data_IF_396837765389
#
_entry.id   IF_396837765389
#
_cell.length_a   1.000
_cell.length_b   1.000
_cell.length_c   1.000
_cell.angle_alpha   90.00
_cell.angle_beta   90.00
_cell.angle_gamma   90.00
#
_symmetry.space_group_name_H-M   'P 1'
#
loop_
_entity.id
_entity.type
_entity.pdbx_description
1 polymer ?
#
# COMPACT_ATOMS: atom_id res chain seq x y z
N UNK A 1 28.88 74.64 -34.13
CA UNK A 1 28.76 73.51 -34.34
C UNK A 1 29.61 72.96 -33.12
N UNK A 2 28.82 72.23 -32.19
CA UNK A 2 29.40 71.35 -31.36
C UNK A 2 28.90 70.28 -31.14
N UNK A 3 28.27 69.33 -31.31
CA UNK A 3 27.33 67.70 -30.81
C UNK A 3 28.04 66.91 -30.06
N UNK A 4 27.08 67.55 -28.81
CA UNK A 4 27.00 66.99 -27.44
C UNK A 4 26.74 65.44 -27.75
N UNK A 5 27.99 64.95 -27.27
CA UNK A 5 27.98 63.09 -27.40
C UNK A 5 27.06 62.81 -26.23
N UNK A 6 26.07 62.38 -26.33
CA UNK A 6 25.17 61.19 -25.37
C UNK A 6 25.70 60.02 -25.66
N UNK A 7 25.94 58.93 -24.46
CA UNK A 7 26.25 57.82 -23.89
C UNK A 7 25.20 57.10 -23.99
N UNK A 8 24.70 56.02 -24.76
CA UNK A 8 24.16 54.94 -24.48
C UNK A 8 24.05 54.11 -23.13
N UNK A 9 23.13 54.46 -22.11
CA UNK A 9 22.68 53.87 -21.27
C UNK A 9 21.34 53.33 -21.64
N UNK A 10 21.47 52.01 -22.15
CA UNK A 10 20.77 50.66 -22.45
C UNK A 10 20.62 49.81 -21.38
N UNK A 11 20.19 50.39 -20.01
CA UNK A 11 19.76 49.29 -18.81
C UNK A 11 18.47 48.11 -19.45
N UNK A 12 18.42 47.60 -20.69
CA UNK A 12 17.68 46.88 -20.90
C UNK A 12 17.31 46.00 -19.70
N UNK A 13 15.97 45.64 -18.71
CA UNK A 13 15.74 45.09 -18.21
C UNK A 13 15.86 43.97 -18.05
N UNK A 14 17.06 43.49 -17.53
CA UNK A 14 17.02 41.31 -17.18
C UNK A 14 15.28 41.28 -16.55
N UNK A 15 14.95 40.63 -17.89
CA UNK A 15 13.43 39.96 -16.94
C UNK A 15 14.29 38.72 -16.33
N UNK A 16 13.97 38.51 -15.51
CA UNK A 16 14.07 37.73 -14.76
C UNK A 16 12.94 36.41 -15.06
N UNK A 17 13.41 35.25 -15.03
CA UNK A 17 12.81 34.47 -15.37
C UNK A 17 12.14 33.67 -14.10
N UNK A 18 10.56 34.03 -13.93
CA UNK A 18 9.70 33.59 -12.80
C UNK A 18 9.80 32.07 -12.35
N UNK A 19 10.15 31.86 -11.16
CA UNK A 19 10.27 30.46 -11.31
C UNK A 19 8.96 29.40 -11.32
N UNK A 20 8.21 28.45 -11.39
CA UNK A 20 7.40 27.79 -11.84
C UNK A 20 6.56 28.11 -10.50
N UNK A 21 5.89 28.20 -9.95
CA UNK A 21 4.87 28.47 -8.75
C UNK A 21 4.40 27.15 -8.14
N UNK A 22 4.39 26.06 -9.16
CA UNK A 22 4.42 24.46 -9.06
C UNK A 22 4.65 23.86 -10.37
N UNK A 23 5.09 22.91 -9.60
CA UNK A 23 5.60 21.87 -10.45
C UNK A 23 5.43 20.43 -11.04
N UNK A 24 5.00 19.66 -11.60
CA UNK A 24 4.60 18.13 -11.01
C UNK A 24 5.81 17.09 -10.99
N UNK A 25 5.69 16.67 -9.92
CA UNK A 25 7.05 15.42 -9.99
C UNK A 25 6.50 14.44 -10.99
N UNK A 26 7.91 13.84 -11.47
CA UNK A 26 8.41 13.41 -12.23
C UNK A 26 7.42 11.81 -12.29
N UNK A 27 6.29 11.57 -13.16
CA UNK A 27 5.58 10.17 -13.43
C UNK A 27 5.99 9.31 -14.18
N UNK A 28 6.89 8.13 -13.36
CA UNK A 28 7.35 6.90 -14.21
C UNK A 28 5.94 6.52 -14.99
N UNK A 29 4.89 6.19 -14.73
CA UNK A 29 3.79 5.77 -15.43
C UNK A 29 3.60 6.34 -16.52
N UNK A 30 3.62 7.20 -16.30
CA UNK A 30 3.03 8.47 -18.07
C UNK A 30 4.15 9.74 -17.96
N UNK A 31 4.76 9.20 -18.53
CA UNK A 31 5.82 10.36 -18.80
C UNK A 31 5.61 10.95 -19.79
N UNK A 32 4.51 10.92 -20.69
CA UNK A 32 4.67 11.56 -21.95
C UNK A 32 3.28 12.70 -20.79
N UNK A 33 2.82 12.02 -20.26
CA UNK A 33 1.33 13.23 -19.90
C UNK A 33 2.09 14.11 -18.65
N UNK A 34 3.07 13.73 -18.05
CA UNK A 34 4.02 14.51 -17.24
C UNK A 34 5.06 15.68 -18.03
N UNK A 35 5.36 15.17 -19.09
CA UNK A 35 6.30 16.08 -19.55
C UNK A 35 5.08 17.27 -20.44
N UNK A 36 3.90 16.76 -20.81
CA UNK A 36 2.78 17.98 -21.08
C UNK A 36 2.36 18.93 -20.09
N UNK A 37 2.46 18.52 -18.51
CA UNK A 37 2.34 19.21 -17.49
C UNK A 37 3.27 20.05 -17.36
N UNK A 38 4.65 19.83 -17.42
CA UNK A 38 6.08 20.38 -17.26
C UNK A 38 5.75 21.32 -18.36
N UNK A 39 5.81 21.28 -19.36
CA UNK A 39 6.12 22.48 -20.76
C UNK A 39 4.48 23.26 -20.43
N UNK A 40 3.72 23.05 -20.04
CA UNK A 40 3.04 24.09 -19.44
C UNK A 40 3.16 24.56 -18.74
N UNK A 41 3.67 24.26 -17.88
CA UNK A 41 4.26 24.92 -15.84
C UNK A 41 5.51 25.66 -16.93
N UNK A 42 6.64 25.12 -17.52
CA UNK A 42 7.49 25.64 -18.54
C UNK A 42 7.20 27.59 -19.18
N UNK A 43 6.11 27.43 -20.01
CA UNK A 43 5.41 28.18 -20.74
C UNK A 43 4.87 29.13 -20.32
N UNK A 44 4.33 29.10 -18.62
CA UNK A 44 3.68 29.73 -17.98
C UNK A 44 4.69 30.57 -16.96
N UNK A 45 5.68 30.40 -16.66
CA UNK A 45 7.02 31.01 -16.19
C UNK A 45 7.87 31.85 -17.27
N UNK A 46 7.31 31.41 -18.45
CA UNK A 46 7.92 32.59 -19.65
C UNK A 46 9.76 31.60 -20.05
N UNK A 47 9.75 30.28 -19.61
CA UNK A 47 11.18 29.75 -19.89
C UNK A 47 11.43 29.01 -21.19
N UNK A 48 11.30 29.53 -22.43
CA UNK A 48 11.81 29.50 -23.82
C UNK A 48 13.03 28.78 -24.08
N UNK A 49 14.04 29.35 -23.62
CA UNK A 49 15.35 28.80 -24.20
C UNK A 49 15.30 27.11 -23.89
N UNK A 50 16.20 26.34 -24.38
CA UNK A 50 16.26 25.03 -24.59
C UNK A 50 17.26 24.73 -23.23
N UNK A 51 18.00 25.69 -23.47
CA UNK A 51 19.26 25.17 -22.41
C UNK A 51 18.41 25.39 -20.62
N UNK A 52 17.55 26.53 -20.76
CA UNK A 52 16.80 26.67 -19.13
C UNK A 52 15.98 25.87 -19.06
N UNK A 53 15.29 25.00 -20.15
CA UNK A 53 14.34 24.27 -19.92
C UNK A 53 14.89 22.39 -19.37
N UNK A 54 16.27 22.61 -19.97
CA UNK A 54 16.99 20.99 -19.53
C UNK A 54 17.27 21.35 -18.50
N UNK A 55 17.82 22.36 -17.84
CA UNK A 55 18.52 22.48 -16.43
C UNK A 55 17.20 22.70 -15.55
N UNK A 56 16.14 23.42 -15.98
CA UNK A 56 14.96 23.23 -15.01
C UNK A 56 14.25 21.58 -15.28
N UNK A 57 14.23 20.85 -16.18
CA UNK A 57 14.00 19.42 -15.97
C UNK A 57 14.38 18.81 -15.09
N UNK A 58 16.67 18.66 -14.97
CA UNK A 58 17.26 17.70 -14.46
C UNK A 58 17.02 18.43 -12.81
N UNK A 59 16.75 19.81 -12.45
CA UNK A 59 16.62 19.65 -11.28
C UNK A 59 15.11 19.29 -10.72
N UNK A 60 14.41 18.51 -11.78
CA UNK A 60 13.22 18.16 -11.03
C UNK A 60 12.90 16.72 -10.82
N UNK A 61 14.05 15.92 -11.73
CA UNK A 61 13.83 14.57 -12.01
C UNK A 61 14.65 13.85 -10.46
N UNK A 62 14.18 13.02 -10.04
CA UNK A 62 14.65 12.02 -9.33
C UNK A 62 16.21 11.55 -9.51
N UNK A 63 16.81 11.54 -8.74
CA UNK A 63 17.86 10.51 -8.40
C UNK A 63 18.21 9.58 -9.38
N UNK A 64 17.21 8.94 -8.95
CA UNK A 64 17.28 7.39 -10.00
C UNK A 64 17.28 7.92 -11.34
N UNK A 65 16.81 8.40 -11.65
CA UNK A 65 16.37 8.62 -13.21
C UNK A 65 17.56 9.89 -13.80
N UNK A 66 17.86 10.50 -12.87
CA UNK A 66 19.02 11.17 -13.30
C UNK A 66 20.30 10.28 -13.17
N UNK A 67 20.26 9.32 -12.42
CA UNK A 67 21.83 8.61 -12.59
C UNK A 67 21.57 7.56 -14.02
N UNK A 68 20.28 7.45 -14.27
CA UNK A 68 20.43 6.47 -15.93
C UNK A 68 20.23 7.77 -17.18
N UNK A 69 20.25 8.56 -16.89
CA UNK A 69 20.56 10.15 -17.56
C UNK A 69 22.01 10.64 -17.41
N UNK A 70 23.14 9.43 -16.67
CA UNK A 70 24.44 10.31 -16.51
C UNK A 70 25.08 10.49 -18.26
N UNK A 71 25.08 9.85 -19.32
CA UNK A 71 25.72 10.21 -20.26
C UNK A 71 25.00 11.25 -21.15
N UNK A 72 24.13 11.81 -20.75
CA UNK A 72 23.54 13.06 -21.41
C UNK A 72 23.44 14.21 -20.82
N UNK A 73 24.01 14.11 -19.34
CA UNK A 73 24.32 15.03 -18.12
C UNK A 73 25.41 15.19 -18.49
N UNK A 74 26.40 14.50 -18.85
CA UNK A 74 28.21 14.60 -18.60
C UNK A 74 28.08 14.63 -20.31
N UNK A 75 27.57 14.82 -21.38
CA UNK A 75 28.23 15.16 -22.43
C UNK A 75 26.83 15.55 -23.10
N UNK A 76 26.61 16.97 -23.18
CA UNK A 76 25.20 17.51 -23.48
C UNK A 76 25.53 17.67 -24.73
N UNK A 77 24.29 17.46 -25.51
CA UNK A 77 24.50 18.44 -26.81
C UNK A 77 24.64 19.25 -27.40
N UNK A 78 25.04 19.80 -28.54
CA UNK A 78 25.53 21.51 -28.55
C UNK A 78 24.30 22.20 -28.77
N UNK A 79 23.21 21.58 -29.75
CA UNK A 79 21.89 21.59 -30.11
C UNK A 79 20.62 20.97 -29.19
N UNK A 80 19.27 21.30 -29.05
CA UNK A 80 18.65 20.45 -28.81
C UNK A 80 18.29 20.08 -27.68
N UNK A 81 19.49 20.27 -26.21
CA UNK A 81 19.46 19.24 -25.67
C UNK A 81 18.30 18.76 -24.73
N UNK A 82 17.36 19.96 -24.49
CA UNK A 82 15.84 19.94 -24.25
C UNK A 82 15.01 18.29 -24.96
N UNK A 83 15.20 18.19 -26.29
CA UNK A 83 14.35 17.66 -26.79
C UNK A 83 15.20 16.41 -26.81
N UNK A 84 16.82 16.30 -26.94
CA UNK A 84 16.98 14.86 -26.68
C UNK A 84 16.99 14.48 -25.33
N UNK A 85 16.65 15.31 -24.48
CA UNK A 85 16.68 14.82 -23.07
C UNK A 85 15.07 14.16 -22.74
N UNK A 86 14.17 15.00 -23.61
CA UNK A 86 12.80 14.80 -23.70
C UNK A 86 12.39 12.94 -24.18
N UNK A 87 12.91 12.97 -25.35
CA UNK A 87 13.31 11.78 -26.29
C UNK A 87 14.01 10.62 -25.51
N UNK A 88 15.31 10.84 -24.83
CA UNK A 88 15.27 9.31 -23.70
C UNK A 88 14.67 9.06 -22.74
N UNK A 89 13.94 10.16 -21.89
CA UNK A 89 13.56 9.86 -20.77
C UNK A 89 12.20 8.80 -21.57
N UNK A 90 11.65 9.30 -22.42
CA UNK A 90 10.29 8.43 -23.39
C UNK A 90 10.92 7.37 -23.52
N UNK A 91 11.76 6.81 -24.14
CA UNK A 91 12.66 6.02 -24.54
C UNK A 91 12.52 5.01 -23.12
N UNK A 92 12.94 5.06 -22.13
CA UNK A 92 13.01 4.95 -20.83
C UNK A 92 12.42 4.42 -20.36
N UNK A 93 11.62 5.27 -19.92
CA UNK A 93 9.84 5.05 -19.24
C UNK A 93 8.90 4.72 -20.01
N UNK A 94 8.82 5.41 -21.26
CA UNK A 94 8.13 5.48 -22.14
C UNK A 94 7.31 3.84 -22.52
N UNK A 95 6.05 3.66 -21.61
CA UNK A 95 5.68 2.41 -21.96
C UNK A 95 5.45 1.81 -23.71
N UNK A 96 5.42 0.62 -24.34
CA UNK A 96 5.78 0.58 -25.85
C UNK A 96 3.92 0.58 -26.01
N UNK A 97 3.14 0.70 -27.51
CA UNK A 97 1.72 0.80 -27.79
C UNK A 97 1.27 -0.41 -27.50
N UNK A 98 1.95 -1.84 -27.87
CA UNK A 98 1.58 -2.90 -27.64
C UNK A 98 1.18 -3.33 -25.92
N UNK A 99 2.48 -2.81 -25.32
CA UNK A 99 2.29 -3.19 -23.96
C UNK A 99 0.72 -2.25 -23.31
N UNK A 100 0.54 -1.07 -23.78
CA UNK A 100 -0.45 -0.16 -23.54
C UNK A 100 -1.38 -0.85 -23.83
N UNK A 101 -1.93 -1.45 -25.11
CA UNK A 101 -3.01 -2.21 -25.46
C UNK A 101 -3.11 -3.72 -24.55
N UNK A 102 -2.14 -4.27 -24.54
CA UNK A 102 -1.83 -5.86 -23.94
C UNK A 102 -2.48 -5.17 -22.16
N UNK A 103 -2.18 -3.83 -21.35
CA UNK A 103 -2.47 -3.73 -20.58
C UNK A 103 -3.87 -3.49 -20.09
N UNK A 104 -4.35 -2.84 -21.32
CA UNK A 104 -6.01 -2.37 -21.38
C UNK A 104 -6.55 -3.80 -21.52
N UNK A 105 -6.41 -4.70 -21.92
CA UNK A 105 -7.51 -5.84 -22.24
C UNK A 105 -6.83 -6.75 -20.66
N UNK A 106 -5.99 -6.57 -19.96
CA UNK A 106 -5.64 -7.19 -18.99
C UNK A 106 -6.15 -6.65 -17.58
N UNK A 107 -6.19 -5.67 -17.82
CA UNK A 107 -6.22 -5.11 -16.21
C UNK A 107 -7.29 -3.51 -16.55
N UNK A 108 -7.82 -3.04 -17.66
CA UNK A 108 -9.30 -2.02 -18.03
C UNK A 108 -10.10 -3.04 -17.44
N UNK A 109 -11.01 -3.21 -16.34
CA UNK A 109 -12.44 -2.96 -15.79
C UNK A 109 -12.96 -1.73 -15.49
N UNK A 110 -14.23 -1.95 -16.16
CA UNK A 110 -14.83 -1.06 -15.20
C UNK A 110 -14.90 -1.43 -13.75
N UNK A 111 -15.16 -0.42 -12.84
CA UNK A 111 -15.48 -0.23 -11.42
C UNK A 111 -16.61 0.49 -11.02
N UNK A 112 -16.84 1.68 -9.73
CA UNK A 112 -18.16 1.76 -9.83
C UNK A 112 -18.17 3.11 -10.65
N UNK A 113 -17.10 3.61 -11.30
CA UNK A 113 -16.91 4.73 -12.42
C UNK A 113 -18.22 4.78 -12.90
N UNK A 114 -18.59 5.78 -13.58
CA UNK A 114 -19.29 6.17 -14.77
C UNK A 114 -18.82 5.65 -16.47
N UNK A 115 -19.88 4.84 -17.66
CA UNK A 115 -19.26 4.64 -18.90
C UNK A 115 -18.22 5.35 -19.25
N UNK A 116 -19.10 6.69 -19.01
CA UNK A 116 -17.79 7.68 -20.08
C UNK A 116 -17.01 7.65 -19.51
N UNK A 117 -16.72 8.34 -18.48
CA UNK A 117 -15.13 8.11 -17.46
C UNK A 117 -14.08 7.21 -17.61
N UNK A 118 -14.66 6.00 -17.60
CA UNK A 118 -14.62 4.34 -18.25
C UNK A 118 -13.61 4.47 -19.63
N UNK A 119 -14.64 4.98 -20.56
CA UNK A 119 -14.16 4.90 -21.93
C UNK A 119 -12.79 6.41 -22.12
N UNK A 120 -13.13 7.23 -20.72
CA UNK A 120 -12.09 8.12 -21.26
C UNK A 120 -10.89 7.63 -20.70
N UNK A 121 -10.76 6.79 -19.49
CA UNK A 121 -9.49 6.49 -18.73
C UNK A 121 -8.90 5.23 -20.60
N UNK A 122 -9.64 4.70 -20.59
CA UNK A 122 -9.17 3.64 -21.88
C UNK A 122 -9.13 4.51 -22.83
N UNK A 123 -9.12 5.52 -23.32
CA UNK A 123 -8.13 6.19 -24.36
C UNK A 123 -7.58 6.91 -24.14
N UNK A 124 -7.26 7.64 -22.63
CA UNK A 124 -5.99 7.44 -21.66
C UNK A 124 -4.39 6.90 -22.11
N UNK A 125 -5.00 5.70 -21.98
CA UNK A 125 -4.07 4.31 -21.77
C UNK A 125 -3.79 4.03 -23.28
N UNK A 126 -4.24 4.48 -24.09
CA UNK A 126 -3.84 3.82 -25.66
C UNK A 126 -3.29 5.34 -26.54
N UNK A 127 -2.35 4.76 -27.60
CA UNK A 127 -2.24 5.85 -28.04
C UNK A 127 -3.18 6.30 -29.46
N UNK A 128 -3.52 7.42 -29.99
CA UNK A 128 -4.57 8.02 -30.87
C UNK A 128 -4.12 6.89 -32.26
N UNK A 129 -3.53 5.43 -32.41
CA UNK A 129 -3.51 4.87 -33.60
C UNK A 129 -4.63 3.89 -33.21
N UNK A 130 -4.82 3.50 -32.43
CA UNK A 130 -5.81 1.90 -31.96
C UNK A 130 -7.28 2.58 -32.39
N UNK A 131 -7.49 2.20 -32.68
CA UNK A 131 -9.23 2.40 -33.89
C UNK A 131 -10.04 2.00 -32.71
N UNK A 132 -10.97 3.14 -32.92
CA UNK A 132 -12.15 3.33 -32.44
C UNK A 132 -13.15 1.62 -32.15
N UNK A 133 -12.79 0.82 -32.96
CA UNK A 133 -13.89 -0.27 -33.48
C UNK A 133 -13.14 -1.39 -32.52
N UNK A 134 -11.92 -1.55 -31.62
CA UNK A 134 -11.13 -2.66 -30.91
C UNK A 134 -11.34 -1.70 -29.43
N UNK A 135 -11.45 0.10 -29.13
CA UNK A 135 -12.08 0.41 -28.21
C UNK A 135 -13.24 0.12 -27.67
N UNK A 136 -14.26 -0.30 -28.72
CA UNK A 136 -15.47 -0.43 -28.49
C UNK A 136 -15.78 -1.76 -28.03
N UNK A 137 -15.13 -2.81 -28.75
CA UNK A 137 -15.31 -4.60 -28.14
C UNK A 137 -14.60 -4.65 -27.21
N UNK A 138 -13.76 -4.02 -26.29
CA UNK A 138 -12.80 -4.24 -25.13
C UNK A 138 -13.82 -2.80 -24.05
N UNK A 139 -14.20 -2.05 -24.49
CA UNK A 139 -15.16 -0.91 -23.64
C UNK A 139 -16.51 -2.22 -22.99
N UNK A 140 -17.51 -2.80 -24.40
CA UNK A 140 -18.43 -3.72 -24.48
C UNK A 140 -18.46 -4.90 -23.56
N UNK A 141 -17.00 -5.38 -23.62
CA UNK A 141 -16.79 -6.82 -22.91
C UNK A 141 -15.95 -6.33 -21.36
N UNK A 142 -15.75 -5.29 -21.11
CA UNK A 142 -15.46 -4.80 -19.54
C UNK A 142 -16.64 -4.02 -18.78
N UNK A 143 -18.07 -3.88 -19.62
CA UNK A 143 -19.09 -3.25 -18.60
C UNK A 143 -19.35 -4.32 -18.03
N UNK A 144 -20.55 -4.08 -17.19
CA UNK A 144 -21.65 -4.75 -16.53
C UNK A 144 -22.72 -5.42 -17.56
N UNK A 145 -22.95 -7.00 -17.30
CA UNK A 145 -23.93 -7.63 -18.55
C UNK A 145 -25.44 -6.89 -18.98
N UNK A 146 -25.49 -6.46 -17.91
CA UNK A 146 -27.22 -5.91 -18.03
C UNK A 146 -26.68 -4.39 -18.55
N UNK A 147 -25.81 -3.96 -18.45
CA UNK A 147 -25.98 -2.48 -19.63
C UNK A 147 -25.06 -3.16 -20.94
N UNK A 148 -24.61 -3.95 -21.21
CA UNK A 148 -23.86 -4.30 -21.94
C UNK A 148 -25.15 -5.18 -23.39
N UNK A 149 -25.98 -5.32 -22.67
CA UNK A 149 -27.14 -5.87 -23.62
C UNK A 149 -28.18 -5.04 -23.65
N UNK A 150 -28.48 -3.38 -23.05
CA UNK A 150 -29.20 -2.30 -23.96
C UNK A 150 -28.55 -1.81 -24.70
N UNK A 151 -26.48 -1.83 -24.79
CA UNK A 151 -26.04 -0.93 -25.67
C UNK A 151 -25.62 -1.59 -26.77
N UNK A 152 -25.65 -3.24 -26.95
CA UNK A 152 -25.63 -3.61 -27.84
C UNK A 152 -27.14 -3.61 -29.18
N UNK A 153 -27.82 -2.87 -28.38
CA UNK A 153 -28.77 -2.66 -29.60
C UNK A 153 -28.74 -1.80 -30.53
N UNK A 154 -27.73 -0.72 -29.87
CA UNK A 154 -27.25 0.72 -30.17
C UNK A 154 -25.91 0.75 -31.09
N UNK A 155 -25.82 -0.98 -31.33
CA UNK A 155 -24.43 -1.21 -31.56
C UNK A 155 -23.57 -0.23 -32.99
N UNK A 156 -24.64 0.42 -33.48
CA UNK A 156 -24.23 1.48 -34.81
C UNK A 156 -23.34 2.66 -34.47
N UNK A 157 -24.03 3.21 -32.90
CA UNK A 157 -23.61 4.24 -32.65
C UNK A 157 -22.10 4.62 -32.16
N UNK A 158 -21.76 5.68 -32.17
CA UNK A 158 -20.29 6.07 -32.03
C UNK A 158 -19.97 6.15 -30.46
N UNK A 159 -18.66 5.49 -30.61
CA UNK A 159 -18.49 4.91 -28.57
C UNK A 159 -18.46 5.86 -27.92
N UNK A 160 -17.83 7.69 -27.82
CA UNK A 160 -18.20 8.45 -27.52
C UNK A 160 -19.95 8.26 -26.81
N UNK A 161 -20.64 7.83 -27.85
CA UNK A 161 -22.49 8.48 -27.59
C UNK A 161 -22.66 7.39 -27.07
N UNK A 162 -22.17 5.78 -27.14
CA UNK A 162 -22.67 4.59 -26.11
C UNK A 162 -22.37 4.25 -25.00
N UNK A 163 -21.12 5.53 -24.76
CA UNK A 163 -20.91 5.61 -23.30
C UNK A 163 -21.73 6.58 -22.77
N UNK A 164 -22.45 7.83 -23.20
CA UNK A 164 -22.97 8.78 -22.74
C UNK A 164 -24.31 8.53 -22.54
N UNK A 165 -24.93 7.14 -23.21
CA UNK A 165 -26.45 6.20 -23.29
C UNK A 165 -26.17 5.38 -21.68
N UNK A 166 -24.98 4.77 -21.96
CA UNK A 166 -25.09 3.98 -21.00
C UNK A 166 -24.79 4.44 -19.50
N UNK A 167 -24.21 5.95 -19.51
CA UNK A 167 -24.31 6.78 -18.03
C UNK A 167 -25.79 7.19 -17.78
N UNK A 168 -26.56 6.81 -18.94
CA UNK A 168 -28.15 7.48 -18.31
C UNK A 168 -28.75 6.14 -18.01
N UNK A 169 -28.50 5.31 -18.47
CA UNK A 169 -29.20 3.79 -18.17
C UNK A 169 -28.70 3.58 -17.00
N UNK A 170 -27.57 3.59 -16.27
CA UNK A 170 -27.58 3.70 -14.65
C UNK A 170 -27.78 4.38 -13.93
N UNK A 171 -28.01 6.39 -14.64
CA UNK A 171 -28.38 6.61 -13.48
C UNK A 171 -30.39 6.39 -13.73
N UNK A 172 -30.66 6.11 -14.53
CA UNK A 172 -32.26 5.53 -14.58
C UNK A 172 -32.10 4.25 -13.52
N UNK A 173 -31.46 3.53 -13.72
CA UNK A 173 -31.51 2.53 -12.82
C UNK A 173 -31.03 2.69 -10.92
N UNK A 174 -30.03 3.46 -10.81
CA UNK A 174 -30.27 3.87 -9.57
C UNK A 174 -30.88 4.57 -8.87
N UNK A 175 -31.95 5.38 -9.59
CA UNK A 175 -33.18 6.19 -9.24
C UNK A 175 -34.41 5.00 -9.49
N UNK A 176 -34.52 4.26 -9.98
CA UNK A 176 -35.11 2.97 -9.45
C UNK A 176 -35.12 2.64 -8.20
N UNK A 177 -34.00 2.47 -7.80
CA UNK A 177 -33.13 1.60 -6.48
C UNK A 177 -33.61 2.38 -5.69
N UNK A 178 -33.48 3.71 -5.41
CA UNK A 178 -33.60 5.16 -4.37
C UNK A 178 -34.90 5.22 -4.70
N UNK A 179 -35.70 4.75 -4.81
CA UNK A 179 -37.44 4.99 -5.02
C UNK A 179 -38.45 3.92 -3.91
N UNK A 180 -37.36 2.42 -4.22
CA UNK A 180 -37.81 1.27 -3.07
C UNK A 180 -37.19 1.77 -1.48
N UNK A 181 -36.24 2.23 -1.52
CA UNK A 181 -35.97 2.89 -0.10
C UNK A 181 -37.60 3.84 0.45
N UNK A 182 -37.62 4.63 -0.50
CA UNK A 182 -38.77 5.50 0.46
C UNK A 182 -40.07 4.44 0.02
N UNK A 183 -40.37 4.14 -0.88
CA UNK A 183 -41.61 3.42 -0.69
C UNK A 183 -41.95 2.48 0.22
N UNK A 184 -40.95 1.89 1.20
CA UNK A 184 -40.69 1.15 2.58
C UNK A 184 -41.08 1.66 3.35
N UNK A 185 -40.95 3.41 3.51
CA UNK A 185 -40.80 4.36 4.47
C UNK A 185 -42.36 4.26 4.71
N UNK A 186 -43.05 5.19 3.00
CA UNK A 186 -44.36 4.77 3.20
C UNK A 186 -45.45 3.98 3.19
N UNK A 187 -45.28 2.85 2.75
CA UNK A 187 -46.33 1.94 3.54
C UNK A 187 -46.24 1.88 4.41
N UNK A 188 -45.58 1.88 5.54
CA UNK A 188 -45.90 1.76 7.36
C UNK A 188 -47.15 2.76 7.87
N UNK A 189 -47.91 3.63 6.38
CA UNK A 189 -49.31 4.06 7.60
C UNK A 189 -50.21 4.17 6.24
N UNK A 190 -50.49 3.45 5.36
CA UNK A 190 -51.92 3.41 4.53
C UNK A 190 -52.15 1.76 3.55
N UNK A 191 -52.32 0.94 4.01
CA UNK A 191 -53.96 0.34 3.32
C UNK A 191 -54.07 -0.90 4.76
N UNK A 192 -55.12 -0.78 4.79
CA UNK A 192 -55.53 -2.12 5.65
C UNK A 192 -56.51 -2.51 4.21
N UNK A 193 -56.39 -4.16 4.99
CA UNK A 193 -57.06 -5.37 4.04
C UNK A 193 -57.31 -6.06 2.81
N UNK A 194 -56.66 -7.34 3.30
CA UNK A 194 -56.73 -8.43 2.55
C UNK A 194 -56.07 -9.47 1.49
N UNK A 195 -55.47 -10.32 1.72
CA UNK A 195 -54.18 -11.08 0.28
C UNK A 195 -52.74 -10.96 0.77
N UNK A 196 -52.35 -11.65 1.93
CA UNK A 196 -50.78 -11.97 1.88
C UNK A 196 -50.56 -13.16 3.00
N UNK A 197 -51.07 -14.51 2.86
CA UNK A 197 -50.20 -15.20 3.72
C UNK A 197 -48.78 -15.80 3.23
N UNK A 198 -48.44 -15.28 2.21
CA UNK A 198 -47.01 -16.08 1.73
C UNK A 198 -45.66 -15.44 1.50
N UNK A 199 -45.58 -14.39 2.46
CA UNK A 199 -44.92 -13.50 2.70
C UNK A 199 -44.03 -13.48 3.88
N UNK A 200 -44.70 -13.69 5.01
CA UNK A 200 -44.43 -14.09 6.28
C UNK A 200 -43.25 -14.87 6.19
N UNK A 201 -43.49 -16.12 5.25
CA UNK A 201 -42.32 -17.33 5.40
C UNK A 201 -41.21 -17.23 4.62
N UNK A 202 -40.94 -16.84 3.82
CA UNK A 202 -39.75 -15.86 3.25
C UNK A 202 -39.27 -15.35 3.88
N UNK A 203 -39.65 -13.68 4.50
CA UNK A 203 -39.26 -12.93 5.53
C UNK A 203 -38.58 -13.68 6.88
N UNK A 204 -39.08 -14.99 7.45
CA UNK A 204 -38.93 -15.67 8.22
C UNK A 204 -37.13 -16.80 8.24
N UNK A 205 -37.43 -16.89 6.30
CA UNK A 205 -36.49 -17.57 5.60
C UNK A 205 -35.02 -16.68 5.52
N UNK A 206 -35.11 -15.62 5.10
CA UNK A 206 -34.37 -14.52 5.26
C UNK A 206 -33.59 -14.46 6.39
N UNK A 207 -34.43 -14.45 7.08
CA UNK A 207 -33.63 -13.99 8.84
C UNK A 207 -32.97 -15.26 8.95
N UNK A 208 -33.43 -16.32 8.71
CA UNK A 208 -32.40 -17.47 8.96
C UNK A 208 -31.26 -17.83 8.51
N UNK A 209 -31.38 -17.30 7.03
CA UNK A 209 -30.37 -17.68 6.45
C UNK A 209 -29.24 -16.32 6.83
N UNK A 210 -29.70 -15.08 6.97
CA UNK A 210 -28.63 -14.36 7.90
C UNK A 210 -28.06 -14.77 8.77
N UNK A 211 -29.23 -15.22 9.84
CA UNK A 211 -28.31 -15.75 11.29
C UNK A 211 -27.59 -16.95 11.04
N UNK A 212 -27.65 -17.42 10.06
CA UNK A 212 -26.91 -19.06 9.73
C UNK A 212 -25.68 -18.05 8.98
N UNK A 213 -25.24 -17.05 7.86
CA UNK A 213 -24.48 -16.57 7.29
C UNK A 213 -23.25 -16.39 8.53
N UNK A 214 -24.55 -15.89 9.65
CA UNK A 214 -23.54 -14.99 10.45
C UNK A 214 -23.17 -15.69 11.81
N UNK A 215 -23.29 -16.80 11.28
CA UNK A 215 -22.74 -17.98 12.56
C UNK A 215 -21.47 -18.65 12.07
N UNK A 216 -21.94 -19.18 10.42
CA UNK A 216 -20.65 -19.64 9.40
C UNK A 216 -19.51 -17.98 9.20
N UNK A 217 -19.50 -17.31 9.38
CA UNK A 217 -18.29 -16.37 9.80
C UNK A 217 -18.06 -16.08 10.90
N UNK A 218 -18.89 -16.15 11.86
CA UNK A 218 -18.21 -16.43 13.49
C UNK A 218 -17.55 -17.73 13.44
N UNK A 219 -18.01 -18.93 12.66
CA UNK A 219 -17.33 -20.52 12.90
C UNK A 219 -15.92 -20.05 12.33
N UNK A 220 -16.15 -19.41 11.09
CA UNK A 220 -14.90 -19.09 10.34
C UNK A 220 -13.59 -18.32 10.82
N UNK A 221 -14.12 -17.37 11.28
CA UNK A 221 -13.16 -16.04 12.32
C UNK A 221 -12.44 -17.14 13.56
N UNK A 222 -13.42 -17.85 14.32
CA UNK A 222 -12.78 -18.68 14.96
C UNK A 222 -11.48 -19.89 14.58
N UNK A 223 -11.77 -20.36 13.78
CA UNK A 223 -10.64 -20.84 12.64
C UNK A 223 -9.94 -20.46 12.30
N UNK A 224 -10.06 -19.47 11.79
CA UNK A 224 -8.56 -18.61 11.30
C UNK A 224 -7.92 -18.06 12.21
N UNK A 225 -8.24 -17.53 14.13
CA UNK A 225 -7.81 -17.47 15.12
C UNK A 225 -6.89 -18.59 15.51
N UNK A 226 -7.77 -19.46 15.38
CA UNK A 226 -7.11 -20.86 16.10
C UNK A 226 -5.93 -21.19 15.15
N UNK A 227 -6.50 -21.14 13.26
CA UNK A 227 -5.20 -21.65 13.21
C UNK A 227 -4.07 -20.93 12.98
N UNK A 228 -3.97 -18.98 13.42
CA UNK A 228 -2.66 -18.77 13.48
C UNK A 228 -2.17 -18.83 14.81
N UNK A 229 -2.42 -19.28 15.79
CA UNK A 229 -1.87 -19.40 17.01
C UNK A 229 -1.18 -21.19 16.99
N UNK A 230 -1.76 -21.94 16.24
CA UNK A 230 -1.17 -23.31 15.48
C UNK A 230 -0.18 -23.33 14.71
N UNK A 231 -0.01 -22.11 13.90
CA UNK A 231 1.32 -21.45 13.28
C UNK A 231 2.24 -21.22 13.99
N UNK A 232 1.90 -20.14 15.10
CA UNK A 232 2.93 -19.43 15.65
C UNK A 232 3.62 -20.65 16.94
N UNK A 233 2.41 -21.35 17.28
CA UNK A 233 3.58 -22.08 17.95
C UNK A 233 4.20 -23.52 17.23
N UNK A 234 3.73 -23.80 15.85
CA UNK A 234 4.95 -24.71 15.03
C UNK A 234 5.72 -23.80 14.77
N UNK A 235 5.57 -22.54 14.36
CA UNK A 235 7.32 -21.95 14.55
C UNK A 235 7.96 -21.64 15.98
N UNK A 236 7.43 -21.26 16.55
CA UNK A 236 8.21 -21.74 18.20
C UNK A 236 9.07 -22.80 18.24
N UNK A 237 8.38 -23.79 17.92
CA UNK A 237 9.25 -25.47 18.38
C UNK A 237 10.06 -26.19 16.84
N UNK A 238 9.93 -24.87 15.77
CA UNK A 238 10.70 -24.91 14.55
C UNK A 238 12.00 -23.96 14.54
N UNK A 239 12.34 -23.16 15.86
CA UNK A 239 13.31 -22.08 15.92
C UNK A 239 13.78 -22.24 17.10
N UNK A 240 13.42 -23.39 18.31
CA UNK A 240 14.39 -24.06 19.06
C UNK A 240 15.05 -25.48 18.72
N UNK A 241 14.89 -25.85 17.57
CA UNK A 241 15.89 -26.85 16.81
C UNK A 241 16.42 -26.74 15.98
N UNK A 242 16.78 -24.96 15.51
CA UNK A 242 17.73 -24.93 14.92
C UNK A 242 18.81 -24.15 15.80
N UNK A 243 19.67 -24.33 17.13
CA UNK A 243 20.46 -23.92 17.99
C UNK A 243 20.86 -25.00 19.02
N UNK A 244 21.46 -26.03 18.16
CA UNK A 244 22.85 -27.46 18.79
C UNK A 244 23.17 -27.30 17.55
N UNK A 245 24.30 -26.57 17.03
CA UNK A 245 25.68 -27.12 16.79
C UNK A 245 26.58 -25.85 16.25
N UNK A 246 27.07 -25.82 17.32
CA UNK A 246 28.90 -25.29 17.05
C UNK A 246 29.37 -24.16 18.11
N UNK A 247 30.64 -25.09 18.96
CA UNK A 247 31.57 -24.77 20.17
C UNK A 247 30.97 -24.68 21.26
N UNK A 248 31.10 -24.93 22.54
CA UNK A 248 32.88 -24.79 22.46
C UNK A 248 33.31 -26.38 23.72
N UNK A 249 34.33 -26.89 23.91
CA UNK A 249 34.64 -27.74 25.12
C UNK A 249 35.53 -26.27 25.95
N UNK A 250 35.21 -26.36 27.15
CA UNK A 250 36.21 -26.49 28.37
C UNK A 250 35.31 -26.38 29.58
N UNK A 251 35.68 -27.92 30.24
CA UNK A 251 36.07 -27.62 31.71
C UNK A 251 35.61 -27.15 32.81
N UNK A 252 34.67 -27.55 33.80
CA UNK A 252 34.16 -27.42 34.89
C UNK A 252 33.41 -28.05 35.96
N UNK A 253 34.21 -29.04 36.72
CA UNK A 253 33.21 -29.45 37.81
C UNK A 253 32.39 -28.90 38.41
N UNK A 254 31.41 -28.96 39.07
CA UNK A 254 30.80 -28.92 40.25
C UNK A 254 29.88 -29.81 40.70
N UNK A 255 30.38 -30.69 41.26
CA UNK A 255 29.43 -31.63 42.28
C UNK A 255 28.34 -31.21 42.99
N UNK A 256 26.89 -31.75 42.77
CA UNK A 256 25.69 -31.46 43.39
C UNK A 256 25.63 -31.22 45.00
N UNK A 257 24.97 -30.60 45.51
CA UNK A 257 24.58 -30.14 46.93
C UNK A 257 24.28 -30.95 47.70
N UNK A 258 24.74 -31.56 49.04
CA UNK A 258 23.86 -32.80 49.57
C UNK A 258 22.18 -32.81 49.93
N UNK A 259 21.55 -33.30 49.45
CA UNK A 259 19.93 -32.80 49.89
C UNK A 259 19.90 -33.30 51.40
N UNK A 260 19.05 -32.15 52.23
CA UNK A 260 18.78 -32.25 53.27
C UNK A 260 17.69 -33.73 53.93
N UNK A 261 18.09 -34.66 54.71
CA UNK A 261 17.38 -35.31 55.17
C UNK A 261 17.61 -35.21 56.92
N UNK A 262 16.24 -35.56 57.15
CA UNK A 262 16.08 -35.07 58.35
C UNK A 262 16.14 -35.90 59.76
N UNK A 263 16.45 -37.59 59.15
CA UNK A 263 17.07 -38.58 59.55
C UNK A 263 18.15 -38.60 60.71
N UNK A 264 18.89 -37.14 60.33
CA UNK A 264 20.37 -37.05 61.38
C UNK A 264 19.76 -36.61 62.75
N UNK A 265 18.36 -36.17 63.23
CA UNK A 265 18.21 -35.11 64.21
C UNK A 265 19.09 -33.86 64.69
N UNK A 266 19.18 -33.46 63.15
CA UNK A 266 19.66 -31.82 62.87
C UNK A 266 18.84 -30.98 61.66
N UNK A 267 18.44 -29.87 62.89
CA UNK A 267 17.38 -28.92 62.15
C UNK A 267 17.60 -28.82 61.17
N UNK A 268 17.13 -27.86 59.75
CA UNK A 268 17.64 -27.87 58.41
C UNK A 268 18.75 -26.63 58.50
N UNK A 269 18.81 -25.51 59.20
CA UNK A 269 19.82 -24.33 59.83
C UNK A 269 21.22 -25.35 59.99
N UNK A 270 21.10 -26.03 61.17
CA UNK A 270 22.02 -26.76 61.82
C UNK A 270 22.38 -27.86 60.37
N UNK A 271 21.93 -28.85 59.76
CA UNK A 271 22.62 -29.55 58.32
C UNK A 271 23.47 -28.65 57.56
N UNK A 272 22.61 -27.58 57.01
CA UNK A 272 22.84 -26.69 56.08
C UNK A 272 24.44 -25.75 56.38
N UNK A 273 24.53 -25.26 57.90
CA UNK A 273 25.25 -24.25 58.42
C UNK A 273 26.21 -24.66 59.76
N UNK A 274 25.73 -25.93 60.14
CA UNK A 274 26.28 -26.17 61.31
C UNK A 274 26.77 -24.61 62.54
N UNK A 275 27.88 -24.76 62.77
CA UNK A 275 28.10 -23.73 64.06
C UNK A 275 27.78 -22.81 63.37
N UNK A 276 27.68 -22.09 62.32
CA UNK A 276 27.13 -20.91 62.05
C UNK A 276 25.61 -20.24 61.79
N UNK A 277 24.84 -21.46 62.43
CA UNK A 277 23.53 -21.60 61.96
C UNK A 277 22.85 -20.24 62.93
N UNK A 278 22.18 -19.04 62.13
CA UNK A 278 21.70 -17.96 63.17
C UNK A 278 20.11 -18.57 63.80
N UNK A 279 19.58 -19.90 63.47
CA UNK A 279 18.93 -20.24 64.11
C UNK A 279 18.67 -21.48 64.36
N UNK A 280 18.43 -21.35 65.59
CA UNK A 280 17.74 -23.63 65.60
C UNK A 280 16.58 -23.51 66.04
N UNK A 281 16.17 -24.87 65.44
CA UNK A 281 14.47 -25.34 65.18
C UNK A 281 14.37 -26.65 65.81
N UNK A 282 13.37 -26.74 67.02
CA UNK A 282 13.59 -27.93 67.74
C UNK A 282 12.67 -29.01 67.26
N UNK A 283 13.02 -30.09 67.32
CA UNK A 283 13.91 -30.94 68.43
C UNK A 283 14.93 -30.96 67.42
N UNK A 284 16.40 -30.53 67.75
CA UNK A 284 17.59 -30.67 67.54
C UNK A 284 18.56 -31.29 68.17
N UNK A 285 19.66 -31.88 68.22
CA UNK A 285 20.75 -32.68 68.45
C UNK A 285 21.62 -31.47 68.51
N UNK A 286 22.18 -31.21 68.02
CA UNK A 286 23.05 -29.67 67.83
C UNK A 286 23.57 -29.60 69.40
N UNK A 287 25.02 -29.71 70.02
CA UNK A 287 25.36 -29.48 70.97
C UNK A 287 26.51 -28.28 71.02
N UNK A 288 26.93 -26.65 70.85
CA UNK A 288 27.95 -26.26 70.79
C UNK A 288 29.03 -26.70 72.05
N UNK A 289 30.17 -27.64 71.68
CA UNK A 289 30.85 -27.45 72.38
C UNK A 289 32.23 -26.92 71.90
N UNK A 290 32.79 -26.07 72.84
CA UNK A 290 34.10 -25.35 72.37
C UNK A 290 34.89 -25.61 72.28
N UNK A 291 36.15 -25.16 71.38
CA UNK A 291 37.71 -25.47 71.33
C UNK A 291 37.71 -23.85 70.51
N UNK A 292 38.46 -23.00 71.06
CA UNK A 292 39.97 -22.51 71.34
C UNK A 292 40.57 -22.37 69.69
N UNK A 293 40.71 -20.72 69.87
CA UNK A 293 41.43 -20.17 68.97
C UNK A 293 43.07 -20.64 69.44
N UNK A 294 44.19 -20.86 68.51
CA UNK A 294 45.23 -20.67 68.26
C UNK A 294 45.68 -18.99 67.41
N UNK A 295 46.54 -18.15 68.11
CA UNK A 295 47.02 -17.12 67.68
C UNK A 295 47.87 -16.98 66.79
N UNK A 296 48.81 -16.38 66.18
CA UNK A 296 50.04 -15.61 66.47
C UNK A 296 50.84 -16.46 65.01
N UNK A 297 51.96 -15.98 64.01
CA UNK A 297 52.80 -14.67 63.77
C UNK A 297 52.68 -14.42 62.78
N UNK A 298 53.04 -13.20 62.32
CA UNK A 298 54.04 -12.15 62.01
C UNK A 298 55.58 -12.18 61.80
N UNK A 299 55.26 -12.29 60.25
CA UNK A 299 57.37 -11.44 59.84
C UNK A 299 57.26 -11.99 58.36
#
# INVERSE_FOLDING_TARGET
MEEAHIPPDSDAPTISAVVPQYFPPFDKENPKLWFLQAEAALRSSRITNDSSRFDYIIQRLPTDVSRLLGNILETPPATNKYETLKNKLLELFGKSEESRVRQLLRTCRMGDEKPSHFLQRMRSMVDKNVPDTILKTIFLEQIPQSLHNILIINHEADLSKLAVLADRVIEFNLSQISNIDKTNMATSQSLCHCHHENNLADNNQLKGDLASIQHQLAQLTYKIASMETNFSRQRSFQRRSRSRDRRSQSRGSRSPAPQYSPSRGLCYYHFNFGARAYKCQKPCTWSTTSTTVPQQTEN
#
